data_IF_805874871134
#
_entry.id   IF_805874871134
#
_cell.length_a   1.000
_cell.length_b   1.000
_cell.length_c   1.000
_cell.angle_alpha   90.00
_cell.angle_beta   90.00
_cell.angle_gamma   90.00
#
_symmetry.space_group_name_H-M   'P 1'
#
loop_
_entity.id
_entity.type
_entity.pdbx_description
1 polymer ?
#
# COMPACT_ATOMS: atom_id res chain seq x y z
N UNK A 1 1.47 -2.00 29.07
CA UNK A 1 -0.17 -1.38 28.79
C UNK A 1 -1.07 -1.63 30.18
N UNK A 2 -1.60 -0.73 30.74
CA UNK A 2 -2.79 -1.48 31.47
C UNK A 2 -3.90 -0.58 31.48
N UNK A 3 -5.35 -1.39 32.26
CA UNK A 3 -6.31 -0.81 32.33
C UNK A 3 -6.41 0.36 33.26
N UNK A 4 -6.84 1.43 33.16
CA UNK A 4 -7.37 2.67 34.56
C UNK A 4 -8.60 2.74 34.42
N UNK A 5 -9.89 2.98 35.46
CA UNK A 5 -10.51 3.19 35.68
C UNK A 5 -10.21 4.58 36.37
N UNK A 6 -10.90 5.89 35.78
CA UNK A 6 -10.89 6.84 36.27
C UNK A 6 -11.91 7.35 36.63
N UNK A 7 -12.04 7.71 37.97
CA UNK A 7 -13.59 8.55 38.86
C UNK A 7 -13.47 9.94 38.94
N UNK A 8 -14.25 11.18 38.93
CA UNK A 8 -14.52 11.96 39.37
C UNK A 8 -15.54 12.13 40.17
N UNK A 9 -15.00 12.99 41.34
CA UNK A 9 -15.41 13.24 42.78
C UNK A 9 -16.98 13.88 42.60
N UNK A 10 -17.92 13.24 43.14
CA UNK A 10 -18.90 13.93 43.13
C UNK A 10 -20.25 13.44 42.18
N UNK A 11 -19.77 12.32 41.61
CA UNK A 11 -20.13 11.69 39.93
C UNK A 11 -20.21 10.35 39.75
N UNK A 12 -21.78 9.77 39.50
CA UNK A 12 -21.55 8.03 39.07
C UNK A 12 -20.90 7.91 37.79
N UNK A 13 -20.15 8.71 37.01
CA UNK A 13 -19.36 8.62 35.98
C UNK A 13 -18.00 7.80 36.18
N UNK A 14 -17.67 6.37 35.53
CA UNK A 14 -16.63 6.07 35.95
C UNK A 14 -15.99 5.40 34.29
N UNK A 15 -14.70 6.29 33.87
CA UNK A 15 -14.51 6.34 32.97
C UNK A 15 -13.32 5.06 32.40
N UNK A 16 -12.65 4.20 31.93
CA UNK A 16 -12.43 3.23 31.43
C UNK A 16 -11.49 3.52 30.50
N UNK A 17 -10.51 3.59 30.33
CA UNK A 17 -9.11 3.97 29.41
C UNK A 17 -7.91 2.66 29.83
N UNK A 18 -7.35 2.26 28.77
CA UNK A 18 -5.75 1.83 28.28
C UNK A 18 -4.75 2.48 28.36
N UNK A 19 -4.09 2.55 29.69
CA UNK A 19 -2.74 3.71 29.41
C UNK A 19 -1.60 2.96 29.73
N UNK A 20 -0.75 3.68 29.13
CA UNK A 20 1.08 3.23 28.84
C UNK A 20 1.65 3.94 29.72
N UNK A 21 2.75 3.76 30.74
CA UNK A 21 3.41 4.39 31.27
C UNK A 21 4.75 4.59 30.72
N UNK A 22 5.16 5.85 30.28
CA UNK A 22 6.24 6.46 29.12
C UNK A 22 6.90 6.87 30.15
N UNK A 23 8.83 6.76 29.78
CA UNK A 23 9.20 7.17 31.25
C UNK A 23 10.01 8.81 29.93
N UNK A 24 10.03 9.69 30.43
CA UNK A 24 10.58 11.05 29.92
C UNK A 24 11.80 11.37 30.90
N UNK A 25 12.77 11.85 30.49
CA UNK A 25 13.76 11.63 31.54
C UNK A 25 13.70 10.93 32.94
N UNK A 26 13.83 11.58 33.87
CA UNK A 26 13.75 10.97 35.37
C UNK A 26 12.37 10.45 35.80
N UNK A 27 11.06 11.53 34.73
CA UNK A 27 9.82 11.20 35.28
C UNK A 27 8.72 10.16 34.33
N UNK A 28 8.39 9.72 35.10
CA UNK A 28 7.18 8.04 34.45
C UNK A 28 6.22 9.05 33.61
N UNK A 29 5.53 9.65 33.29
CA UNK A 29 4.40 9.67 32.88
C UNK A 29 3.20 8.66 32.26
N UNK A 30 1.86 8.91 32.23
CA UNK A 30 1.25 8.72 32.10
C UNK A 30 0.09 8.34 30.26
N UNK A 31 0.51 7.71 29.50
CA UNK A 31 -0.45 7.95 28.00
C UNK A 31 -0.93 6.98 27.88
N UNK A 32 -2.47 7.91 27.43
CA UNK A 32 -3.48 7.33 27.01
C UNK A 32 -3.42 6.73 25.80
N UNK A 33 -3.45 5.29 25.45
CA UNK A 33 -3.36 4.31 24.73
C UNK A 33 -4.57 4.38 24.11
N UNK A 34 -5.78 4.22 24.76
CA UNK A 34 -6.60 4.35 23.90
C UNK A 34 -8.13 4.60 25.11
N UNK A 35 -9.41 5.47 25.06
CA UNK A 35 -10.78 5.67 25.78
C UNK A 35 -11.54 4.41 25.54
N UNK A 36 -11.88 3.59 26.50
CA UNK A 36 -12.47 2.76 26.14
C UNK A 36 -14.29 3.21 25.99
N UNK A 37 -14.26 3.49 27.49
CA UNK A 37 -15.94 4.16 27.73
C UNK A 37 -16.44 4.63 28.95
N UNK A 38 -17.76 5.50 29.35
CA UNK A 38 -18.16 5.55 30.48
C UNK A 38 -19.29 4.49 31.11
N UNK A 39 -18.70 4.52 31.96
CA UNK A 39 -19.95 3.23 33.10
C UNK A 39 -20.22 4.09 34.20
N UNK A 40 -21.89 3.60 34.41
CA UNK A 40 -22.45 4.87 35.02
C UNK A 40 -23.25 3.79 36.52
N UNK A 41 -22.72 2.19 36.17
CA UNK A 41 -23.07 1.72 37.17
C UNK A 41 -21.79 0.44 37.52
N UNK A 42 -22.02 -0.41 38.57
CA UNK A 42 -20.94 -1.54 38.68
C UNK A 42 -20.91 -2.41 37.38
N UNK A 43 -22.32 -2.87 36.88
CA UNK A 43 -22.06 -3.76 36.03
C UNK A 43 -22.03 -3.51 34.57
N UNK A 44 -22.42 -2.11 34.32
CA UNK A 44 -21.33 -1.53 33.02
C UNK A 44 -20.07 -1.44 32.88
N UNK A 45 -19.86 -1.10 34.48
CA UNK A 45 -18.24 -0.91 34.64
C UNK A 45 -17.39 -2.46 34.66
N UNK A 46 -17.79 -3.26 34.85
CA UNK A 46 -17.52 -4.41 34.96
C UNK A 46 -17.30 -4.96 32.98
N UNK A 47 -18.49 -4.57 32.13
CA UNK A 47 -18.26 -5.12 31.10
C UNK A 47 -17.40 -4.53 30.41
N UNK A 48 -17.21 -3.01 30.71
CA UNK A 48 -16.10 -2.19 30.28
C UNK A 48 -14.60 -2.52 30.34
N UNK A 49 -14.34 -2.63 32.22
CA UNK A 49 -13.05 -3.30 32.15
C UNK A 49 -13.17 -4.57 31.28
N UNK A 50 -13.54 -5.87 31.09
CA UNK A 50 -13.19 -6.72 30.30
C UNK A 50 -13.36 -6.58 29.09
N UNK A 51 -14.13 -5.90 28.13
CA UNK A 51 -13.92 -4.98 26.85
C UNK A 51 -12.27 -4.56 26.95
N UNK A 52 -11.77 -3.74 27.96
CA UNK A 52 -10.60 -3.18 28.09
C UNK A 52 -9.51 -4.10 28.01
N UNK A 53 -9.54 -4.84 28.80
CA UNK A 53 -8.82 -6.15 28.97
C UNK A 53 -8.47 -6.56 27.15
N UNK A 54 -9.82 -7.34 26.46
CA UNK A 54 -9.29 -7.75 25.57
C UNK A 54 -8.93 -6.96 24.15
N UNK A 55 -9.29 -5.30 23.97
CA UNK A 55 -8.50 -4.37 23.31
C UNK A 55 -6.87 -4.27 23.89
N UNK A 56 -6.79 -4.13 24.77
CA UNK A 56 -5.38 -4.22 25.33
C UNK A 56 -4.35 -5.59 24.72
N UNK A 57 -4.83 -6.66 24.69
CA UNK A 57 -4.86 -7.36 24.49
C UNK A 57 -4.35 -7.75 23.04
N UNK A 58 -5.07 -7.92 22.39
CA UNK A 58 -4.90 -7.36 21.15
C UNK A 58 -4.24 -5.78 20.47
N UNK A 59 -4.07 -5.02 21.07
CA UNK A 59 -2.97 -4.58 20.46
C UNK A 59 -1.47 -5.12 21.27
N UNK A 60 -1.43 -5.37 22.73
CA UNK A 60 -0.22 -5.96 22.93
C UNK A 60 0.26 -6.95 21.56
N UNK A 61 -0.61 -8.20 21.49
CA UNK A 61 -0.17 -8.64 20.92
C UNK A 61 -0.16 -8.24 19.14
N UNK A 62 -0.18 -7.56 18.50
CA UNK A 62 0.14 -6.48 17.47
C UNK A 62 1.45 -6.07 17.26
N UNK A 63 1.75 -5.48 18.44
CA UNK A 63 3.02 -5.23 18.69
C UNK A 63 4.33 -6.16 19.52
N UNK A 64 3.62 -7.60 19.84
CA UNK A 64 4.70 -8.41 20.42
C UNK A 64 3.72 -9.76 19.96
N UNK A 65 3.89 -10.28 18.78
CA UNK A 65 3.26 -11.79 18.69
C UNK A 65 3.63 -12.54 19.84
N UNK A 66 2.99 -12.79 20.55
CA UNK A 66 3.31 -14.00 21.88
C UNK A 66 2.74 -15.16 21.22
N UNK A 67 3.18 -16.74 21.48
CA UNK A 67 2.87 -18.52 21.59
C UNK A 67 1.34 -18.29 21.83
N UNK A 68 0.62 -17.31 22.72
CA UNK A 68 -0.87 -17.03 23.36
C UNK A 68 -1.73 -16.23 22.50
N UNK A 69 -2.80 -16.84 22.11
CA UNK A 69 -3.65 -15.89 21.19
C UNK A 69 -4.45 -14.63 22.21
N UNK A 70 -4.74 -13.49 21.40
CA UNK A 70 -5.07 -12.55 22.14
C UNK A 70 -6.14 -12.68 22.97
N UNK A 71 -6.95 -13.49 22.73
CA UNK A 71 -8.52 -13.84 23.56
C UNK A 71 -7.86 -15.04 24.91
N UNK A 72 -7.30 -15.59 24.99
CA UNK A 72 -6.59 -16.44 25.89
C UNK A 72 -5.42 -15.25 26.94
N UNK A 73 -4.87 -14.19 26.17
CA UNK A 73 -4.47 -13.41 27.22
C UNK A 73 -4.99 -12.52 28.01
N UNK A 74 -6.22 -11.90 27.15
CA UNK A 74 -7.46 -11.29 27.85
C UNK A 74 -7.87 -12.05 28.81
N UNK A 75 -8.36 -13.79 28.62
CA UNK A 75 -9.44 -13.87 29.61
C UNK A 75 -8.32 -14.36 30.70
N UNK A 76 -6.86 -14.73 30.54
CA UNK A 76 -6.01 -15.05 32.23
C UNK A 76 -5.73 -13.39 32.46
N UNK A 77 -5.70 -12.05 31.99
CA UNK A 77 -6.06 -11.27 32.46
C UNK A 77 -7.11 -10.81 33.48
N UNK A 78 -8.39 -11.08 33.18
CA UNK A 78 -9.62 -11.17 33.85
C UNK A 78 -9.60 -12.20 34.89
N UNK A 79 -9.29 -13.48 34.49
CA UNK A 79 -8.90 -14.09 35.76
C UNK A 79 -8.54 -13.62 36.92
N UNK A 80 -6.92 -13.43 36.54
CA UNK A 80 -6.15 -13.03 38.03
C UNK A 80 -6.36 -12.09 38.40
N UNK A 81 -7.41 -10.76 38.22
CA UNK A 81 -7.87 -9.77 38.71
C UNK A 81 -9.52 -10.38 39.44
N UNK A 82 -9.51 -11.66 40.06
CA UNK A 82 -10.76 -11.86 41.08
C UNK A 82 -11.85 -11.26 40.57
N UNK A 83 -12.53 -11.22 38.74
CA UNK A 83 -13.26 -10.91 38.67
C UNK A 83 -14.77 -12.09 38.58
N UNK A 84 -15.63 -11.58 39.18
CA UNK A 84 -16.96 -12.89 38.75
C UNK A 84 -16.90 -13.52 37.45
N UNK A 85 -16.84 -14.67 37.21
CA UNK A 85 -17.54 -15.06 35.49
C UNK A 85 -18.79 -14.56 35.41
N UNK A 86 -18.44 -13.81 34.39
CA UNK A 86 -20.02 -13.85 34.09
C UNK A 86 -21.03 -14.65 33.20
N UNK A 87 -21.87 -15.64 33.88
CA UNK A 87 -21.85 -16.70 33.38
C UNK A 87 -22.84 -16.13 32.01
N UNK A 88 -22.20 -16.63 30.80
CA UNK A 88 -23.02 -16.73 29.84
C UNK A 88 -23.52 -15.87 28.87
N UNK A 89 -23.94 -14.77 29.92
CA UNK A 89 -24.73 -13.42 29.02
C UNK A 89 -23.83 -12.51 28.31
N UNK A 90 -24.56 -12.33 27.05
CA UNK A 90 -23.98 -11.42 26.22
C UNK A 90 -23.18 -10.42 26.56
N UNK A 91 -22.01 -9.50 26.13
CA UNK A 91 -21.53 -8.42 26.69
C UNK A 91 -22.49 -7.32 25.75
N UNK A 92 -24.00 -6.89 26.30
CA UNK A 92 -24.79 -5.75 26.32
C UNK A 92 -24.00 -4.25 26.34
N UNK A 93 -23.74 -3.43 25.65
CA UNK A 93 -22.90 -2.37 25.94
C UNK A 93 -23.97 -1.27 25.64
N UNK A 94 -24.48 -0.69 26.43
CA UNK A 94 -25.19 0.58 26.39
C UNK A 94 -24.63 1.47 25.54
N UNK A 95 -25.23 1.54 24.16
CA UNK A 95 -24.70 2.12 23.00
C UNK A 95 -24.89 3.98 23.08
N UNK A 96 -25.53 4.31 23.93
CA UNK A 96 -25.57 5.96 24.18
C UNK A 96 -24.86 6.44 25.31
N UNK A 97 -23.73 4.98 25.88
CA UNK A 97 -22.71 5.48 26.58
C UNK A 97 -21.19 4.92 25.43
N UNK A 98 -21.43 4.71 24.32
CA UNK A 98 -20.18 4.36 23.17
C UNK A 98 -20.16 6.10 22.44
N UNK A 99 -18.71 6.47 22.74
CA UNK A 99 -18.33 7.31 21.92
C UNK A 99 -17.24 6.61 21.02
N UNK A 100 -17.75 7.20 19.64
CA UNK A 100 -16.72 6.90 18.08
C UNK A 100 -15.56 7.17 18.71
N UNK A 101 -14.30 6.96 19.20
CA UNK A 101 -12.87 7.68 19.00
C UNK A 101 -12.34 7.11 17.36
N UNK A 102 -12.45 6.07 16.68
CA UNK A 102 -12.28 5.50 15.35
C UNK A 102 -13.04 4.84 14.89
N UNK A 103 -13.43 5.16 13.51
CA UNK A 103 -13.92 4.11 12.29
C UNK A 103 -12.26 3.42 11.64
N UNK A 104 -12.25 2.41 11.64
CA UNK A 104 -10.78 1.62 10.70
C UNK A 104 -11.40 1.28 9.71
N UNK A 105 -11.04 1.27 8.32
CA UNK A 105 -11.50 1.02 7.35
C UNK A 105 -10.67 -0.90 6.58
N UNK A 106 -11.13 -1.81 7.37
CA UNK A 106 -10.14 -2.82 7.41
C UNK A 106 -9.71 -3.53 5.94
N UNK A 107 -11.21 -3.71 5.24
CA UNK A 107 -11.64 -4.38 3.60
C UNK A 107 -10.24 -3.98 2.84
N UNK A 108 -10.17 -2.85 2.73
CA UNK A 108 -8.73 -2.39 1.74
C UNK A 108 -7.69 -3.50 2.13
N UNK A 109 -7.15 -3.93 3.31
CA UNK A 109 -6.10 -4.37 3.50
C UNK A 109 -6.47 -5.87 3.72
N UNK A 110 -7.80 -6.24 4.13
CA UNK A 110 -7.40 -7.60 3.99
C UNK A 110 -8.03 -8.24 2.75
N UNK A 111 -8.83 -7.67 1.49
CA UNK A 111 -8.99 -7.76 0.48
C UNK A 111 -7.43 -7.74 -0.52
N UNK A 112 -7.16 -6.64 -0.85
CA UNK A 112 -5.86 -6.35 -1.83
C UNK A 112 -4.64 -6.59 -1.23
N UNK A 113 -4.51 -6.75 0.25
CA UNK A 113 -3.26 -6.79 0.89
C UNK A 113 -3.24 -8.57 0.68
N UNK A 114 -4.18 -9.89 0.52
CA UNK A 114 -3.99 -11.00 0.04
C UNK A 114 -3.83 -10.73 -0.82
N UNK A 115 -4.15 -10.09 -2.22
CA UNK A 115 -3.98 -10.49 -3.26
C UNK A 115 -2.25 -9.69 -3.93
N UNK A 116 -2.11 -8.72 -2.84
CA UNK A 116 -0.62 -8.27 -3.07
C UNK A 116 0.01 -9.56 -2.32
N UNK A 117 0.27 -9.98 -1.26
CA UNK A 117 0.98 -11.42 -0.88
C UNK A 117 0.58 -12.22 -2.04
N UNK A 118 -0.62 -12.82 -2.73
CA UNK A 118 -0.48 -13.62 -3.87
C UNK A 118 0.44 -13.86 -4.93
N UNK A 119 0.44 -12.14 -5.36
CA UNK A 119 1.19 -11.59 -5.94
C UNK A 119 2.26 -12.20 -6.29
N UNK A 120 3.30 -12.03 -5.00
CA UNK A 120 4.65 -12.14 -4.32
C UNK A 120 5.30 -11.04 -4.39
N UNK A 121 4.58 -9.87 -4.57
CA UNK A 121 5.14 -8.39 -3.93
C UNK A 121 5.41 -8.46 -2.32
N UNK A 122 4.79 -9.00 -1.78
CA UNK A 122 5.41 -9.16 -0.10
C UNK A 122 6.84 -9.38 0.27
N UNK A 123 7.46 -10.21 -0.72
CA UNK A 123 8.88 -10.55 -0.92
C UNK A 123 9.70 -9.31 -1.92
N UNK A 124 9.74 -8.48 -2.36
CA UNK A 124 10.23 -8.12 -2.78
C UNK A 124 11.67 -6.53 -2.10
N UNK A 125 11.08 -6.67 -1.78
CA UNK A 125 12.27 -5.76 -0.86
C UNK A 125 12.89 -6.51 0.34
N UNK A 126 14.18 -6.95 0.65
CA UNK A 126 14.76 -7.43 1.38
C UNK A 126 14.70 -7.47 3.29
N UNK A 127 14.38 -6.22 3.15
CA UNK A 127 13.95 -5.48 4.79
C UNK A 127 12.56 -5.30 5.03
N UNK A 128 11.78 -6.60 6.10
CA UNK A 128 10.81 -6.98 6.48
C UNK A 128 10.19 -5.32 6.66
N UNK A 129 10.31 -4.84 7.13
CA UNK A 129 10.10 -3.00 7.35
C UNK A 129 9.35 -2.25 6.67
N UNK A 130 10.33 -2.40 5.88
CA UNK A 130 10.03 -1.43 4.41
C UNK A 130 9.18 -2.49 3.40
N UNK A 131 9.17 -4.01 3.31
CA UNK A 131 7.87 -4.47 3.00
C UNK A 131 6.76 -4.27 3.46
N UNK A 132 6.66 -4.04 4.69
CA UNK A 132 5.33 -3.70 5.14
C UNK A 132 5.11 -2.24 5.05
N UNK A 133 5.85 -1.38 4.96
CA UNK A 133 5.82 0.39 4.48
C UNK A 133 4.96 0.11 3.10
N UNK A 134 5.72 -0.61 2.44
CA UNK A 134 5.23 -0.77 1.12
C UNK A 134 3.48 -1.18 0.61
N UNK A 135 3.92 -2.43 1.25
CA UNK A 135 2.41 -2.83 1.30
C UNK A 135 1.28 -1.73 1.64
N UNK A 136 1.36 -0.68 2.82
CA UNK A 136 0.49 0.05 3.11
C UNK A 136 0.10 0.95 2.43
N UNK A 137 1.31 1.38 1.93
CA UNK A 137 1.39 2.50 1.31
C UNK A 137 0.70 2.29 -0.65
N UNK A 138 0.75 1.49 -1.02
CA UNK A 138 -0.03 0.38 -2.27
C UNK A 138 -1.42 0.71 -1.74
N UNK A 139 -1.66 0.00 -0.49
CA UNK A 139 -2.92 -0.25 -0.23
C UNK A 139 -3.89 1.42 0.10
N UNK A 140 -2.72 2.10 0.71
CA UNK A 140 -3.45 3.68 0.90
C UNK A 140 -3.69 4.46 -0.63
N UNK A 141 -2.70 4.26 -1.71
CA UNK A 141 -2.88 4.19 -2.73
C UNK A 141 -3.79 3.69 -3.68
N UNK A 142 -4.26 2.64 -3.56
CA UNK A 142 -5.09 2.08 -4.43
C UNK A 142 -7.05 2.33 -3.75
N UNK A 143 -6.75 2.96 -2.39
CA UNK A 143 -8.19 3.14 -1.53
C UNK A 143 -7.91 4.90 -2.08
N UNK A 144 -7.36 5.60 -1.98
CA UNK A 144 -6.94 7.32 -2.75
C UNK A 144 -5.85 7.78 -2.81
N UNK A 145 -5.36 7.65 -3.94
CA UNK A 145 -4.09 8.31 -4.62
C UNK A 145 -3.94 9.81 -4.38
N UNK A 146 -3.09 9.91 -2.97
CA UNK A 146 -2.70 11.19 -3.02
C UNK A 146 -1.28 11.39 -2.74
N UNK A 147 -0.79 12.65 -1.83
CA UNK A 147 0.61 12.47 -1.77
C UNK A 147 1.26 11.83 -0.36
N UNK A 148 2.51 11.52 -0.36
CA UNK A 148 2.94 10.71 0.53
C UNK A 148 2.84 10.96 2.12
N UNK A 149 2.87 12.20 2.21
CA UNK A 149 2.30 12.90 3.32
C UNK A 149 1.09 12.66 3.68
N UNK A 150 0.21 12.40 2.45
CA UNK A 150 -1.39 12.17 2.51
C UNK A 150 -1.60 10.87 2.92
N UNK A 151 -1.02 10.06 2.35
CA UNK A 151 -1.24 8.94 2.42
C UNK A 151 -0.69 8.36 4.13
N UNK A 152 0.21 8.85 4.46
CA UNK A 152 0.88 8.48 5.98
C UNK A 152 -0.70 8.59 6.90
N UNK A 153 -1.46 10.24 6.45
CA UNK A 153 -2.11 10.60 7.63
C UNK A 153 -3.50 9.93 6.92
N UNK A 154 -3.88 9.67 6.38
CA UNK A 154 -4.54 7.83 5.80
C UNK A 154 -5.03 6.88 6.44
N UNK A 155 -3.64 6.54 6.29
CA UNK A 155 -2.94 5.26 7.48
C UNK A 155 -3.29 5.38 8.58
N UNK A 156 -2.97 6.46 9.06
CA UNK A 156 -3.33 6.48 10.56
C UNK A 156 -4.72 6.61 10.77
N UNK A 157 -5.55 7.71 10.00
CA UNK A 157 -6.87 8.53 9.98
C UNK A 157 -7.67 7.07 10.09
N UNK A 158 -7.83 6.70 8.71
CA UNK A 158 -8.88 5.57 8.05
C UNK A 158 -8.57 4.25 8.29
N UNK A 159 -7.57 4.02 7.93
CA UNK A 159 -7.17 2.45 8.51
C UNK A 159 -6.59 1.72 9.70
N UNK A 160 -6.36 2.31 10.49
CA UNK A 160 -5.72 2.78 12.14
C UNK A 160 -4.07 2.27 12.12
N UNK A 161 -3.28 2.82 10.89
CA UNK A 161 -1.98 2.32 10.95
C UNK A 161 -1.24 3.04 11.00
N UNK A 162 -0.36 3.08 11.90
CA UNK A 162 0.80 4.18 11.92
C UNK A 162 1.91 3.75 11.44
N UNK A 163 2.63 4.72 10.33
CA UNK A 163 3.90 4.86 9.88
C UNK A 163 4.38 5.76 9.88
N UNK A 164 5.66 5.90 10.35
CA UNK A 164 6.77 7.03 10.45
C UNK A 164 7.04 7.64 8.02
N UNK A 165 6.47 9.02 8.46
CA UNK A 165 6.56 9.60 7.14
C UNK A 165 8.62 9.32 6.57
N UNK A 166 9.27 9.87 7.66
CA UNK A 166 10.51 9.23 7.33
C UNK A 166 10.66 7.83 6.85
N UNK A 167 10.17 6.84 7.59
CA UNK A 167 10.04 5.30 6.87
C UNK A 167 9.64 5.51 5.72
N UNK A 168 8.52 5.83 5.53
CA UNK A 168 8.06 5.80 3.62
C UNK A 168 9.51 6.63 2.88
N UNK A 169 10.02 7.50 3.29
CA UNK A 169 10.93 7.83 2.31
C UNK A 169 12.70 6.92 2.50
N UNK A 170 12.61 6.17 3.64
CA UNK A 170 14.16 4.83 3.56
C UNK A 170 13.17 3.84 2.64
N UNK A 171 12.03 3.25 2.58
CA UNK A 171 11.39 2.62 1.96
C UNK A 171 11.69 2.85 0.40
N UNK A 172 11.59 3.98 0.17
CA UNK A 172 11.52 4.36 -1.35
C UNK A 172 13.07 4.08 -1.64
N UNK A 173 14.10 4.58 -0.63
CA UNK A 173 15.43 4.51 -1.07
C UNK A 173 15.43 2.78 -1.24
N UNK A 174 15.45 2.00 -0.96
CA UNK A 174 14.96 0.79 -0.93
C UNK A 174 14.56 -0.10 -2.76
N UNK A 175 13.97 0.79 -2.83
CA UNK A 175 13.64 0.41 -4.79
C UNK A 175 14.51 0.85 -5.67
N UNK A 176 15.58 0.41 -5.88
CA UNK A 176 16.44 0.34 -6.46
C UNK A 176 16.03 -0.71 -7.48
N UNK A 177 17.11 -0.70 -8.78
CA UNK A 177 16.72 -1.60 -9.61
C UNK A 177 16.61 -2.92 -9.77
N UNK A 178 17.35 -3.63 -8.74
CA UNK A 178 16.69 -5.34 -8.41
C UNK A 178 15.49 -5.27 -8.20
N UNK A 179 14.70 -4.59 -7.44
CA UNK A 179 13.02 -4.21 -6.75
C UNK A 179 12.62 -3.96 -7.87
N UNK A 180 13.02 -3.04 -8.40
CA UNK A 180 12.31 -2.93 -10.20
C UNK A 180 11.80 -3.87 -10.60
N UNK A 181 13.17 -4.51 -11.31
CA UNK A 181 12.78 -5.62 -11.91
C UNK A 181 11.99 -7.03 -10.94
N UNK A 182 12.42 -7.01 -9.99
CA UNK A 182 11.65 -8.39 -9.27
C UNK A 182 9.92 -7.96 -9.56
N UNK A 183 9.42 -6.52 -9.48
CA UNK A 183 8.02 -6.00 -9.30
C UNK A 183 8.22 -6.29 -10.77
N UNK A 184 8.19 -6.25 -11.53
CA UNK A 184 8.10 -6.50 -13.21
C UNK A 184 8.37 -8.16 -13.64
N UNK A 185 9.27 -8.83 -12.59
CA UNK A 185 9.05 -10.45 -13.20
C UNK A 185 7.99 -11.04 -12.15
N UNK A 186 7.53 -10.58 -10.88
CA UNK A 186 6.19 -10.68 -10.43
C UNK A 186 5.15 -10.62 -11.27
N UNK A 187 5.08 -9.20 -11.85
CA UNK A 187 3.92 -9.04 -12.39
C UNK A 187 4.01 -9.76 -13.97
N UNK A 188 4.62 -10.09 -14.53
CA UNK A 188 5.15 -11.43 -15.97
C UNK A 188 4.57 -12.37 -15.62
N UNK A 189 5.25 -13.17 -14.01
CA UNK A 189 4.96 -14.45 -14.03
C UNK A 189 3.52 -14.65 -13.68
N UNK A 190 2.61 -13.51 -12.72
CA UNK A 190 1.37 -13.76 -12.57
C UNK A 190 0.36 -13.55 -13.84
N UNK A 191 1.00 -12.77 -14.91
CA UNK A 191 0.14 -13.05 -16.35
C UNK A 191 0.12 -13.98 -17.08
N UNK A 192 1.75 -14.94 -17.08
CA UNK A 192 1.75 -16.09 -17.72
C UNK A 192 1.16 -17.24 -17.01
N UNK A 193 1.28 -17.19 -15.82
CA UNK A 193 0.23 -18.66 -15.44
C UNK A 193 -1.26 -17.86 -15.47
N UNK A 194 -1.98 -16.83 -15.37
CA UNK A 194 -3.12 -16.79 -15.66
C UNK A 194 -3.80 -16.72 -17.17
N UNK A 195 -2.87 -16.58 -17.92
CA UNK A 195 -3.02 -17.00 -19.20
C UNK A 195 -2.34 -18.06 -19.94
N UNK A 196 -2.07 -19.41 -19.12
CA UNK A 196 -1.74 -20.55 -19.98
C UNK A 196 -0.85 -20.38 -20.21
N UNK A 197 0.63 -20.04 -20.17
CA UNK A 197 1.71 -19.87 -20.65
C UNK A 197 1.97 -18.98 -21.77
N UNK A 198 0.91 -18.21 -22.02
CA UNK A 198 1.56 -17.47 -23.72
C UNK A 198 0.76 -16.39 -23.67
N UNK A 199 1.82 -15.37 -23.60
CA UNK A 199 2.08 -13.92 -24.01
C UNK A 199 2.40 -13.79 -25.30
N UNK A 200 1.23 -13.89 -26.45
CA UNK A 200 1.26 -13.66 -27.76
C UNK A 200 1.16 -11.67 -28.41
N UNK A 201 0.75 -11.62 -27.65
CA UNK A 201 0.77 -9.91 -27.94
C UNK A 201 0.89 -8.77 -26.52
N UNK A 202 1.68 -8.40 -27.26
CA UNK A 202 2.03 -6.75 -25.83
C UNK A 202 1.60 -5.70 -26.89
N UNK A 203 0.69 -5.21 -25.67
CA UNK A 203 0.93 -3.57 -26.33
C UNK A 203 1.63 -2.96 -25.41
N UNK A 204 1.94 -1.79 -26.21
CA UNK A 204 2.78 -0.52 -25.56
C UNK A 204 2.61 0.84 -26.03
N UNK A 205 2.32 1.45 -24.74
CA UNK A 205 2.16 3.01 -24.88
C UNK A 205 2.98 3.65 -23.97
N UNK A 206 3.41 5.04 -24.04
CA UNK A 206 4.28 5.47 -23.56
C UNK A 206 3.09 7.24 -22.93
N UNK A 207 2.99 7.35 -21.76
CA UNK A 207 2.61 8.64 -20.98
C UNK A 207 2.91 9.73 -20.71
N UNK A 208 3.03 11.10 -20.54
CA UNK A 208 3.80 12.03 -20.10
C UNK A 208 3.25 12.10 -18.50
N UNK A 209 3.98 12.24 -17.67
CA UNK A 209 3.38 12.70 -16.05
C UNK A 209 4.37 14.09 -15.91
N UNK A 210 3.45 15.11 -15.11
CA UNK A 210 4.25 16.77 -15.30
C UNK A 210 4.03 16.98 -13.78
N UNK A 211 4.96 17.51 -13.84
CA UNK A 211 5.34 18.32 -12.44
C UNK A 211 4.90 19.46 -12.26
N UNK A 212 4.49 20.04 -10.75
CA UNK A 212 3.89 21.38 -10.78
C UNK A 212 5.09 21.65 -10.23
N UNK A 213 6.46 21.06 -9.69
CA UNK A 213 7.80 21.80 -9.41
C UNK A 213 8.80 22.24 -10.80
N UNK A 214 9.03 23.49 -11.09
CA UNK A 214 9.40 23.93 -11.70
C UNK A 214 11.21 23.62 -12.04
N UNK A 215 11.84 22.98 -10.77
CA UNK A 215 13.02 22.94 -10.81
C UNK A 215 13.15 21.27 -12.15
N UNK A 216 13.85 21.21 -12.53
CA UNK A 216 14.41 20.58 -13.35
C UNK A 216 15.55 18.78 -12.71
N UNK A 217 15.32 18.00 -13.12
CA UNK A 217 16.85 17.09 -12.49
C UNK A 217 17.13 16.11 -13.62
N UNK A 218 18.15 14.86 -13.32
CA UNK A 218 18.33 14.43 -14.53
C UNK A 218 17.28 13.91 -15.20
N UNK A 219 16.00 13.55 -14.67
CA UNK A 219 14.71 12.70 -15.14
C UNK A 219 13.69 13.70 -15.22
N UNK A 220 13.15 14.20 -14.31
CA UNK A 220 12.60 15.53 -14.75
C UNK A 220 13.04 16.74 -15.53
N UNK A 221 12.55 16.46 -16.52
CA UNK A 221 12.71 17.61 -17.61
C UNK A 221 12.02 18.06 -18.62
N UNK A 222 11.90 19.59 -18.82
CA UNK A 222 11.03 19.95 -20.39
C UNK A 222 11.53 18.87 -21.45
N UNK A 223 9.93 18.73 -22.21
CA UNK A 223 10.08 17.89 -23.53
C UNK A 223 8.94 18.58 -23.81
N UNK A 224 8.91 17.59 -25.32
CA UNK A 224 7.43 17.67 -26.04
C UNK A 224 6.43 17.44 -24.80
N UNK A 225 5.50 18.81 -24.67
CA UNK A 225 4.04 18.44 -24.42
C UNK A 225 2.85 18.37 -25.41
N UNK A 226 1.95 17.55 -25.40
CA UNK A 226 0.89 16.52 -25.90
C UNK A 226 -0.44 17.72 -25.49
N UNK A 227 -0.19 18.22 -24.23
CA UNK A 227 -1.24 18.71 -23.47
C UNK A 227 -0.79 20.81 -23.51
N UNK A 228 0.74 20.87 -23.96
CA UNK A 228 0.84 22.62 -24.15
C UNK A 228 1.42 23.06 -23.34
N UNK A 229 1.85 21.99 -22.15
CA UNK A 229 2.14 22.17 -20.99
C UNK A 229 4.16 22.23 -20.81
N UNK A 230 4.46 23.02 -21.70
CA UNK A 230 6.00 23.32 -22.05
C UNK A 230 6.84 23.77 -20.84
N UNK A 231 5.81 24.68 -20.15
CA UNK A 231 7.05 25.60 -18.97
C UNK A 231 6.98 23.77 -17.67
N UNK A 232 6.18 22.81 -17.74
CA UNK A 232 6.71 22.10 -16.43
C UNK A 232 7.45 21.33 -17.30
N UNK A 233 7.94 20.53 -15.44
CA UNK A 233 8.84 19.28 -16.26
C UNK A 233 8.40 18.66 -16.04
N UNK A 234 8.67 17.06 -16.77
CA UNK A 234 7.89 15.81 -17.03
C UNK A 234 8.92 14.78 -16.75
N UNK A 235 7.89 13.73 -17.16
CA UNK A 235 9.12 12.23 -17.17
C UNK A 235 8.03 11.43 -17.90
N UNK A 236 8.81 10.75 -18.84
CA UNK A 236 7.55 9.88 -19.55
C UNK A 236 8.12 8.28 -19.26
N UNK A 237 6.59 7.61 -19.24
CA UNK A 237 6.73 6.62 -18.54
C UNK A 237 5.86 5.44 -19.67
N UNK A 238 6.49 4.41 -19.93
CA UNK A 238 6.48 3.99 -21.07
C UNK A 238 5.60 2.44 -20.19
N UNK A 239 4.23 1.78 -20.56
CA UNK A 239 3.86 0.39 -20.09
C UNK A 239 3.53 -0.58 -21.04
N UNK A 240 4.03 -1.54 -20.68
CA UNK A 240 3.74 -2.41 -21.03
C UNK A 240 2.50 -3.64 -21.12
N UNK A 241 1.68 -3.84 -21.42
CA UNK A 241 0.18 -4.63 -21.45
C UNK A 241 0.02 -5.99 -22.00
N UNK A 242 -0.17 -7.09 -21.58
CA UNK A 242 -1.12 -8.15 -22.44
C UNK A 242 -1.85 -7.52 -23.19
N UNK A 243 -2.34 -8.72 -24.12
CA UNK A 243 -3.36 -8.39 -24.60
C UNK A 243 -5.03 -7.98 -24.16
N UNK A 244 -5.13 -8.56 -22.64
CA UNK A 244 -5.94 -8.81 -21.68
C UNK A 244 -6.11 -7.81 -20.88
N UNK A 245 -5.01 -6.58 -20.78
CA UNK A 245 -4.90 -5.52 -19.92
C UNK A 245 -3.96 -5.95 -18.79
N UNK A 246 -3.46 -6.80 -18.52
CA UNK A 246 -2.93 -6.88 -17.58
C UNK A 246 -1.11 -6.29 -17.68
N UNK A 247 -0.58 -5.30 -16.84
CA UNK A 247 0.62 -5.07 -16.86
C UNK A 247 1.65 -5.74 -16.46
N UNK A 248 2.59 -5.61 -17.35
CA UNK A 248 3.68 -6.94 -17.64
C UNK A 248 5.22 -6.27 -17.28
N UNK A 249 5.31 -4.61 -17.55
CA UNK A 249 6.08 -4.35 -16.90
C UNK A 249 5.96 -2.74 -17.68
N UNK A 250 7.03 -1.91 -17.15
CA UNK A 250 7.33 -0.16 -17.41
C UNK A 250 8.44 -0.21 -17.67
N UNK A 251 8.35 1.35 -18.32
CA UNK A 251 10.63 2.22 -18.29
C UNK A 251 9.58 3.20 -17.89
N UNK A 252 10.90 3.68 -17.22
CA UNK A 252 10.90 5.18 -16.90
C UNK A 252 12.47 6.01 -18.00
N UNK A 253 11.39 7.21 -19.08
CA UNK A 253 13.10 8.06 -19.03
C UNK A 253 12.66 9.28 -19.11
N UNK A 254 13.50 10.31 -19.01
CA UNK A 254 13.48 11.50 -18.68
C UNK A 254 12.78 12.19 -20.13
N UNK A 255 11.95 13.78 -19.10
CA UNK A 255 10.97 13.96 -19.66
C UNK A 255 11.19 14.40 -21.62
N UNK A 256 12.62 14.94 -21.76
CA UNK A 256 13.08 15.42 -22.71
C UNK A 256 13.36 14.77 -23.80
N UNK A 257 12.96 12.93 -23.70
CA UNK A 257 12.87 11.63 -24.50
C UNK A 257 12.12 12.05 -25.27
N UNK A 258 12.17 11.54 -26.56
CA UNK A 258 11.66 11.53 -27.81
C UNK A 258 10.78 10.11 -27.52
N UNK A 259 8.99 10.34 -27.16
CA UNK A 259 8.42 9.33 -27.56
C UNK A 259 9.07 8.24 -28.32
N UNK A 260 9.59 8.32 -29.70
CA UNK A 260 9.68 7.25 -30.68
C UNK A 260 10.96 6.89 -30.35
N UNK A 261 11.73 7.13 -29.17
CA UNK A 261 13.04 6.56 -28.70
C UNK A 261 13.13 5.37 -27.61
N UNK A 262 11.60 5.74 -27.02
CA UNK A 262 11.38 4.50 -25.66
C UNK A 262 11.42 3.15 -26.38
N UNK A 263 10.94 2.97 -27.69
CA UNK A 263 10.60 1.63 -27.84
C UNK A 263 11.81 0.69 -27.99
N UNK A 264 12.96 0.81 -28.52
CA UNK A 264 13.94 0.35 -28.95
C UNK A 264 14.57 -0.52 -27.34
N UNK A 265 14.93 0.53 -26.27
CA UNK A 265 15.37 0.37 -25.29
C UNK A 265 14.35 -0.96 -24.47
N UNK A 266 13.19 -0.79 -24.51
CA UNK A 266 11.94 -1.55 -23.85
C UNK A 266 12.37 -2.73 -24.77
N UNK A 267 12.52 -2.61 -26.19
CA UNK A 267 12.87 -4.22 -26.79
C UNK A 267 13.64 -5.06 -26.45
N UNK A 268 14.74 -4.79 -26.30
CA UNK A 268 15.99 -4.68 -26.23
C UNK A 268 15.87 -5.75 -24.67
N UNK A 269 15.56 -4.62 -23.81
CA UNK A 269 15.27 -5.52 -22.04
C UNK A 269 14.35 -6.14 -22.15
N UNK A 270 12.89 -6.66 -23.00
CA UNK A 270 12.36 -7.72 -23.03
C UNK A 270 13.15 -8.96 -24.08
N UNK A 271 13.70 -8.77 -24.82
CA UNK A 271 14.58 -9.60 -25.58
C UNK A 271 15.45 -10.35 -24.41
N UNK A 272 16.28 -9.34 -23.66
CA UNK A 272 16.84 -9.76 -22.64
C UNK A 272 16.37 -10.68 -21.17
N UNK A 273 15.62 -9.87 -20.67
CA UNK A 273 14.91 -10.87 -19.62
C UNK A 273 13.55 -11.45 -19.87
N UNK A 274 13.42 -12.34 -21.03
CA UNK A 274 12.64 -13.06 -21.55
C UNK A 274 12.85 -13.60 -22.68
N UNK A 275 14.04 -14.33 -23.11
CA UNK A 275 14.24 -15.40 -23.64
C UNK A 275 13.97 -15.89 -24.65
N UNK A 276 13.58 -16.79 -25.62
CA UNK A 276 13.00 -17.76 -26.05
C UNK A 276 11.36 -17.21 -26.34
N UNK A 277 10.80 -16.41 -26.47
CA UNK A 277 9.06 -16.13 -26.52
C UNK A 277 8.95 -15.19 -27.82
N UNK A 278 8.71 -15.86 -28.80
CA UNK A 278 7.90 -15.20 -29.97
C UNK A 278 6.86 -14.16 -29.26
N UNK A 279 6.95 -12.97 -29.15
CA UNK A 279 5.85 -12.01 -29.12
C UNK A 279 5.41 -11.07 -30.06
N UNK A 280 4.05 -10.69 -30.45
CA UNK A 280 4.16 -9.72 -31.09
C UNK A 280 3.88 -8.57 -30.20
N UNK A 281 4.40 -7.37 -31.36
CA UNK A 281 4.22 -5.94 -30.16
C UNK A 281 3.34 -5.13 -31.08
N UNK A 282 2.48 -4.35 -30.78
CA UNK A 282 1.35 -3.38 -30.65
C UNK A 282 1.56 -2.07 -30.01
N UNK A 283 2.13 -1.26 -30.81
CA UNK A 283 2.61 0.12 -30.68
C UNK A 283 1.34 1.23 -30.59
N UNK A 284 0.82 1.37 -29.46
CA UNK A 284 -0.46 2.72 -29.53
C UNK A 284 0.56 4.22 -29.39
N UNK A 285 0.04 5.01 -30.71
CA UNK A 285 0.18 6.12 -30.29
C UNK A 285 1.40 6.72 -30.72
N UNK A 286 2.82 6.11 -31.37
CA UNK A 286 3.77 6.20 -31.83
C UNK A 286 3.59 6.64 -33.37
N UNK A 287 3.84 8.04 -33.26
CA UNK A 287 4.34 8.47 -34.49
C UNK A 287 5.63 8.07 -35.43
N UNK A 288 5.68 7.34 -35.70
CA UNK A 288 6.68 6.31 -36.56
C UNK A 288 7.08 7.22 -37.55
N UNK A 289 8.04 8.08 -37.38
CA UNK A 289 8.26 8.64 -38.83
C UNK A 289 9.61 7.94 -39.58
N UNK A 290 8.54 7.68 -41.19
CA UNK A 290 9.65 7.01 -41.93
C UNK A 290 11.38 6.84 -42.09
N UNK A 291 12.14 7.19 -41.41
CA UNK A 291 13.75 7.06 -41.26
C UNK A 291 14.43 6.02 -40.55
N UNK A 292 13.64 4.76 -40.48
CA UNK A 292 14.46 3.29 -39.92
C UNK A 292 14.28 2.35 -40.47
N UNK A 293 15.06 2.08 -41.55
CA UNK A 293 15.42 1.32 -42.49
C UNK A 293 15.31 -0.66 -41.53
N UNK A 294 15.84 0.10 -40.40
CA UNK A 294 15.72 -1.18 -39.60
C UNK A 294 14.33 -2.18 -39.26
N UNK A 295 13.46 -1.08 -39.27
CA UNK A 295 12.13 -1.49 -38.69
C UNK A 295 11.48 -2.14 -40.36
N UNK A 296 11.81 -1.88 -41.52
CA UNK A 296 11.28 -2.36 -42.45
C UNK A 296 12.22 -3.59 -42.87
N UNK A 297 12.99 -4.10 -42.33
CA UNK A 297 13.44 -5.23 -42.60
C UNK A 297 12.64 -6.72 -41.60
N UNK A 298 12.08 -6.21 -39.69
CA UNK A 298 11.79 -7.10 -39.56
C UNK A 298 10.48 -6.84 -39.04
N UNK A 299 9.67 -5.69 -39.74
CA UNK A 299 8.31 -5.04 -39.42
C UNK A 299 7.55 -5.19 -40.26
N UNK A 300 8.04 -6.35 -41.21
CA UNK A 300 7.18 -6.70 -42.66
C UNK A 300 6.34 -8.47 -41.89
N UNK A 301 6.50 -8.49 -40.51
CA UNK A 301 6.03 -9.12 -39.77
C UNK A 301 5.12 -8.28 -38.65
N UNK A 302 4.91 -7.52 -38.38
CA UNK A 302 4.03 -6.73 -37.31
C UNK A 302 3.49 -5.55 -37.63
N UNK A 303 3.66 -5.02 -38.89
CA UNK A 303 2.40 -4.00 -39.02
C UNK A 303 1.26 -4.43 -40.08
N UNK A 304 1.41 -5.77 -40.45
CA UNK A 304 0.42 -6.42 -41.21
C UNK A 304 -1.42 -6.06 -40.43
N UNK A 305 -1.22 -5.88 -39.39
CA UNK A 305 -2.56 -5.95 -38.83
C UNK A 305 -2.70 -4.16 -38.55
N UNK A 306 -2.62 -3.26 -39.04
CA UNK A 306 -3.33 -2.21 -38.55
C UNK A 306 -4.49 -1.81 -39.82
N UNK A 307 -5.41 -2.01 -39.41
CA UNK A 307 -6.72 -1.32 -40.57
C UNK A 307 -6.41 -0.29 -41.15
N UNK A 308 -6.11 -0.30 -42.71
CA UNK A 308 -5.93 0.65 -43.43
C UNK A 308 -6.81 2.37 -43.52
N UNK A 309 -7.51 1.80 -42.29
CA UNK A 309 -8.43 3.14 -42.41
C UNK A 309 -8.70 4.05 -40.90
N UNK A 310 -7.86 4.97 -40.81
CA UNK A 310 -8.62 5.95 -39.88
C UNK A 310 -7.75 7.08 -40.31
#
# INVERSE_FOLDING_TARGET
MFVRVKTTPNSPRKSVQIVESVRDGEKVKQRIVRYVGIAMDEQELKKMVELAEHIKSKIEHQHNPNLFGPEEMAQQAIKSKSMPKLNGEELNVNLKNLEEEQRAIVGIHEIYGKIYEELGFGNILKNIASAEILKHIVMARIANPVSKRASVRQLEQDFGIQINLQGVYRMMDCLNQEAQQAIQDCAYNTAKELFGQKIDLIFFDATTLYFESFQEDEFKQNGYSKDLKFNQPQVLISLMVTKQGMPIGYQAFPGSTYEGHTLMPILEKIKANYSGLNFKFLVINIYLKKSNQWFEQESKTYLSLLPQSF
#
